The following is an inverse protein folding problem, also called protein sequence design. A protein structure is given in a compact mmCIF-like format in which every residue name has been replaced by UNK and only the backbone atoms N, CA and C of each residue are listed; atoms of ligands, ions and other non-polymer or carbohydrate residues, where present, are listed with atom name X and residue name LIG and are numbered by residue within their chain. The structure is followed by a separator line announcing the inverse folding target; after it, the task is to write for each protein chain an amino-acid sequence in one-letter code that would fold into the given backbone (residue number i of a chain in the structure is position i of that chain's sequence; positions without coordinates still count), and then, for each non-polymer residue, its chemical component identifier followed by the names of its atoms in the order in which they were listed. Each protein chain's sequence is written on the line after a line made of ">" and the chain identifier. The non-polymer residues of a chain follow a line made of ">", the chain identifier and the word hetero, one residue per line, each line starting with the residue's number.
data_IF_361608048060
#
_entry.id   IF_361608048060
#
_cell.length_a   1.000
_cell.length_b   1.000
_cell.length_c   1.000
_cell.angle_alpha   90.00
_cell.angle_beta   90.00
_cell.angle_gamma   90.00
#
_symmetry.space_group_name_H-M   'P 1'
#
loop_
_entity.id
_entity.type
_entity.pdbx_description
1 polymer ?
#
# COMPACT_ATOMS: atom_id res chain seq x y z
N UNK A 1 -11.83 -2.66 2.79
CA UNK A 1 -10.69 -2.40 1.99
C UNK A 1 -9.17 -2.79 2.63
N UNK A 2 -9.71 -2.47 4.14
CA UNK A 2 -8.42 -2.20 5.20
C UNK A 2 -6.53 -1.84 4.31
N UNK A 3 -5.21 -1.90 4.51
CA UNK A 3 -4.08 -1.78 4.02
C UNK A 3 -4.27 -1.86 2.43
N UNK A 4 -5.01 -2.46 1.10
CA UNK A 4 -4.67 -2.54 0.35
C UNK A 4 -5.54 -1.13 -0.57
N UNK A 5 -5.69 -0.36 0.34
CA UNK A 5 -5.62 1.42 0.35
C UNK A 5 -4.71 1.69 -0.62
N UNK A 6 -3.25 1.21 0.25
CA UNK A 6 -2.05 1.89 -0.23
C UNK A 6 -1.56 1.44 -1.37
N UNK A 7 -2.55 0.72 -2.12
CA UNK A 7 -2.36 0.46 -3.72
C UNK A 7 -2.28 1.82 -4.30
N UNK A 8 -3.36 2.58 -3.92
CA UNK A 8 -3.86 3.82 -4.61
C UNK A 8 -3.03 5.11 -3.87
N UNK A 9 -1.92 4.84 -2.69
CA UNK A 9 -1.20 5.73 -1.70
C UNK A 9 -0.12 5.74 -2.61
N UNK A 10 0.43 4.50 -3.19
CA UNK A 10 1.43 4.39 -3.68
C UNK A 10 1.27 4.67 -5.12
N UNK A 11 0.72 4.46 -5.90
CA UNK A 11 0.42 4.84 -7.37
C UNK A 11 0.36 6.22 -7.22
N UNK A 12 -0.14 7.57 -7.00
CA UNK A 12 -0.14 8.59 -6.69
C UNK A 12 1.26 9.66 -6.27
N UNK A 13 2.21 8.93 -5.44
CA UNK A 13 2.71 9.03 -5.14
C UNK A 13 3.99 8.91 -6.30
N UNK A 14 4.24 7.62 -6.74
CA UNK A 14 4.73 7.43 -7.36
C UNK A 14 5.06 8.21 -8.86
N UNK A 15 4.00 8.33 -9.59
CA UNK A 15 3.24 9.30 -10.74
C UNK A 15 3.76 11.12 -10.44
N UNK A 16 3.69 11.35 -9.17
CA UNK A 16 3.62 12.84 -8.61
C UNK A 16 4.90 13.37 -7.85
N UNK A 17 5.73 12.28 -7.29
CA UNK A 17 6.71 12.94 -6.51
C UNK A 17 8.25 12.60 -6.92
N UNK A 18 9.50 13.76 -6.76
CA UNK A 18 10.88 12.92 -6.30
C UNK A 18 10.76 11.99 -5.49
N UNK A 19 10.97 10.46 -5.59
CA UNK A 19 11.09 9.86 -5.15
C UNK A 19 12.64 9.75 -4.17
N UNK A 20 13.86 10.64 -4.67
CA UNK A 20 14.92 10.61 -4.22
C UNK A 20 15.15 11.96 -2.88
N UNK A 21 13.71 12.14 -3.10
CA UNK A 21 14.34 13.65 -1.98
C UNK A 21 13.80 13.04 -0.33
N UNK A 22 14.41 13.83 0.25
CA UNK A 22 14.10 13.20 1.66
C UNK A 22 13.21 14.31 2.57
N UNK A 23 12.36 13.29 3.60
CA UNK A 23 11.53 14.43 4.21
C UNK A 23 11.77 14.16 5.77
N UNK A 24 11.12 14.80 6.60
CA UNK A 24 11.48 15.03 8.17
C UNK A 24 9.99 14.78 8.54
N UNK A 25 9.69 13.26 9.37
CA UNK A 25 8.54 12.47 9.78
C UNK A 25 8.11 13.74 10.71
N UNK A 26 6.63 13.91 11.18
CA UNK A 26 6.10 14.81 11.75
C UNK A 26 5.65 14.11 13.13
N UNK A 27 5.00 14.69 13.83
CA UNK A 27 4.57 13.94 14.93
C UNK A 27 3.27 13.25 14.91
N UNK A 28 2.43 13.56 14.15
CA UNK A 28 1.21 13.25 13.33
C UNK A 28 1.33 11.90 12.77
N UNK A 29 2.42 11.91 12.08
CA UNK A 29 2.75 10.49 11.08
C UNK A 29 3.47 9.46 12.54
N UNK A 30 4.02 9.82 13.11
CA UNK A 30 4.97 9.00 14.02
C UNK A 30 4.25 8.58 14.79
N UNK A 31 2.57 9.05 15.53
CA UNK A 31 1.92 8.73 16.47
C UNK A 31 0.59 8.05 15.52
N UNK A 32 0.77 7.70 14.53
CA UNK A 32 -0.06 6.79 13.80
C UNK A 32 -0.38 5.40 14.40
N UNK A 33 -1.66 4.91 14.27
CA UNK A 33 -1.64 3.38 14.92
C UNK A 33 -2.21 2.27 14.02
N UNK A 34 -2.05 1.01 14.23
CA UNK A 34 -1.73 -0.06 13.69
C UNK A 34 -0.71 -0.70 13.08
N UNK A 35 -0.41 -0.75 11.83
CA UNK A 35 0.76 -1.34 11.46
C UNK A 35 1.84 -0.34 11.37
N UNK A 36 2.85 -0.63 12.23
CA UNK A 36 3.77 0.79 11.41
C UNK A 36 5.36 0.46 11.17
N UNK A 37 5.84 1.11 10.25
CA UNK A 37 7.23 0.67 9.96
C UNK A 37 8.17 1.58 11.25
N UNK A 38 7.46 2.06 12.08
CA UNK A 38 8.20 2.50 13.69
C UNK A 38 9.36 3.85 13.44
N UNK A 39 8.62 4.79 12.30
CA UNK A 39 9.39 6.18 12.69
C UNK A 39 9.00 6.99 13.62
N UNK A 40 10.24 7.86 13.65
CA UNK A 40 10.17 8.88 15.03
C UNK A 40 10.05 9.86 14.64
N UNK A 41 9.28 11.09 15.52
CA UNK A 41 9.17 12.73 14.89
C UNK A 41 10.66 13.34 14.68
N UNK A 42 10.94 14.00 13.36
CA UNK A 42 12.26 14.74 13.29
C UNK A 42 13.13 12.91 12.69
N UNK A 43 12.72 12.19 12.22
CA UNK A 43 13.34 11.04 11.87
C UNK A 43 13.37 11.47 10.25
N UNK A 44 14.65 11.38 9.18
CA UNK A 44 14.81 11.64 7.99
C UNK A 44 15.27 10.32 7.32
N UNK A 45 14.06 10.28 5.78
CA UNK A 45 14.08 9.78 5.53
C UNK A 45 13.57 9.72 3.68
N UNK A 46 13.93 8.95 3.07
CA UNK A 46 13.98 9.23 1.52
C UNK A 46 12.57 8.56 1.31
N UNK A 47 11.42 9.45 -0.24
CA UNK A 47 10.09 9.26 -0.27
C UNK A 47 10.39 7.61 -0.89
N UNK A 48 11.25 7.24 -1.26
CA UNK A 48 11.70 5.99 -2.21
C UNK A 48 11.55 5.20 -1.05
N UNK A 49 12.15 4.83 0.42
CA UNK A 49 12.50 4.51 1.27
C UNK A 49 10.84 4.20 2.32
N UNK A 50 10.03 5.45 2.41
CA UNK A 50 8.84 5.75 2.97
C UNK A 50 7.38 4.42 1.78
N UNK A 51 7.82 3.88 0.54
CA UNK A 51 7.25 3.55 -0.56
C UNK A 51 7.09 1.98 -0.06
N UNK A 52 8.50 1.69 -0.12
CA UNK A 52 8.74 0.63 0.99
C UNK A 52 8.54 -0.17 2.16
N UNK A 53 8.64 0.88 3.32
CA UNK A 53 7.78 1.01 4.59
C UNK A 53 6.33 0.62 4.25
N UNK A 54 5.92 1.56 3.33
CA UNK A 54 4.12 1.38 3.18
C UNK A 54 3.70 0.24 2.28
N UNK A 55 4.65 -0.19 1.82
CA UNK A 55 4.31 -1.35 0.51
C UNK A 55 4.79 -3.05 1.57
N UNK A 56 5.67 -3.06 1.86
CA UNK A 56 6.17 -3.86 2.40
C UNK A 56 5.97 -4.40 3.72
N UNK A 57 5.82 -2.97 4.89
CA UNK A 57 5.61 -3.12 6.03
C UNK A 57 4.14 -2.77 6.42
N UNK A 58 3.54 -2.69 5.35
CA UNK A 58 2.06 -2.07 5.66
C UNK A 58 2.30 -0.30 6.65
N UNK A 59 3.43 0.28 6.42
CA UNK A 59 3.60 1.55 7.60
C UNK A 59 2.39 2.73 7.31
N UNK A 60 1.59 2.70 8.45
CA UNK A 60 0.56 3.67 8.45
C UNK A 60 1.24 4.78 9.00
N UNK A 61 2.03 5.15 9.42
CA UNK A 61 3.38 6.10 9.55
C UNK A 61 3.99 6.64 8.64
N UNK A 62 3.88 5.48 7.43
CA UNK A 62 4.58 5.90 6.20
C UNK A 62 3.59 6.27 5.47
N UNK A 63 2.30 5.93 5.24
CA UNK A 63 1.35 7.03 4.35
C UNK A 63 0.51 8.10 4.99
N UNK A 64 1.10 8.19 6.21
CA UNK A 64 0.24 9.50 6.67
C UNK A 64 1.82 10.45 6.45
N UNK A 65 2.82 10.21 6.28
CA UNK A 65 4.48 10.38 5.68
C UNK A 65 3.89 11.28 4.61
N UNK A 66 3.97 10.46 3.72
CA UNK A 66 3.93 10.27 2.08
C UNK A 66 2.56 11.20 1.57
N UNK A 67 1.12 11.38 2.57
CA UNK A 67 0.06 12.21 2.48
C UNK A 67 0.40 13.67 2.58
N UNK A 68 1.27 13.61 3.99
CA UNK A 68 1.64 15.21 4.26
C UNK A 68 2.27 15.69 3.42
N UNK A 69 3.36 15.04 2.87
CA UNK A 69 4.32 15.36 1.90
C UNK A 69 3.70 15.79 0.19
N UNK A 70 2.71 14.67 0.08
CA UNK A 70 2.34 15.35 -1.40
C UNK A 70 1.42 16.08 -1.59
N UNK A 71 0.02 15.79 -0.08
CA UNK A 71 -0.96 16.61 -0.32
C UNK A 71 -1.10 17.77 0.81
N UNK A 72 -0.64 17.86 1.23
CA UNK A 72 -0.08 18.86 2.68
C UNK A 72 -0.61 18.90 3.82
N UNK A 73 -2.00 17.57 3.81
CA UNK A 73 -2.48 16.79 4.68
C UNK A 73 -3.01 15.67 4.42
N UNK A 74 -3.97 15.18 5.54
CA UNK A 74 -3.85 13.46 4.90
C UNK A 74 -5.82 13.97 4.15
N UNK A 75 -6.09 15.09 4.47
CA UNK A 75 -7.47 15.38 3.75
C UNK A 75 -7.05 15.84 2.13
N UNK A 76 -6.55 16.62 2.06
CA UNK A 76 -5.93 17.02 0.54
C UNK A 76 -4.97 15.96 -0.21
N UNK A 77 -4.66 14.74 0.49
CA UNK A 77 -4.52 13.89 -0.46
C UNK A 77 -5.70 12.79 -0.08
N UNK A 78 -6.69 12.82 0.49
CA UNK A 78 -7.68 11.83 0.42
C UNK A 78 -8.46 12.41 -0.95
N UNK A 79 -8.57 14.35 -1.25
CA UNK A 79 -9.17 14.51 -2.30
C UNK A 79 -8.31 14.11 -3.68
N UNK A 80 -6.61 13.81 -3.58
CA UNK A 80 -6.34 13.37 -4.93
C UNK A 80 -6.27 11.93 -4.72
N UNK A 81 -6.87 10.72 -4.00
CA UNK A 81 -6.95 9.99 -4.22
C UNK A 81 -8.31 9.65 -4.70
N UNK A 82 -9.43 10.47 -4.36
CA UNK A 82 -10.84 10.27 -5.36
C UNK A 82 -10.79 11.05 -6.10
N UNK A 83 -9.73 11.45 -6.40
CA UNK A 83 -9.65 12.23 -8.15
C UNK A 83 -9.19 11.22 -8.96
N UNK A 84 -8.17 10.61 -8.18
CA UNK A 84 -7.65 9.25 -9.33
C UNK A 84 -8.36 8.20 -9.21
N UNK A 85 -9.02 8.13 -8.33
CA UNK A 85 -10.28 6.76 -8.77
C UNK A 85 -11.52 7.25 -9.56
N UNK A 86 -11.99 9.05 -9.73
CA UNK A 86 -12.68 9.14 -10.87
C UNK A 86 -12.12 9.06 -11.97
N UNK A 87 -10.39 9.86 -12.31
CA UNK A 87 -9.92 9.78 -13.72
C UNK A 87 -10.06 8.08 -14.05
N UNK A 88 -10.27 7.00 -12.75
CA UNK A 88 -9.70 5.32 -13.55
C UNK A 88 -11.31 4.92 -13.65
N UNK A 89 -11.86 5.63 -13.41
CA UNK A 89 -13.59 4.83 -13.27
C UNK A 89 -13.91 4.24 -12.28
N UNK A 90 -13.56 4.20 -11.41
CA UNK A 90 -13.65 3.81 -10.01
C UNK A 90 -14.98 4.17 -9.16
N UNK A 91 -16.25 3.84 -9.84
CA UNK A 91 -17.32 4.95 -9.12
C UNK A 91 -17.94 4.29 -7.70
N UNK A 92 -17.50 2.82 -7.55
CA UNK A 92 -17.88 1.97 -5.95
C UNK A 92 -16.81 2.26 -5.14
N UNK A 93 -15.73 3.58 -5.22
CA UNK A 93 -14.44 3.55 -4.27
C UNK A 93 -14.27 4.93 -4.05
N UNK A 94 -14.08 4.99 -2.69
CA UNK A 94 -14.10 6.13 -2.24
C UNK A 94 -13.21 6.29 -0.80
N UNK A 95 -12.21 7.44 -0.99
CA UNK A 95 -10.85 7.16 0.24
C UNK A 95 -11.16 8.58 1.42
N UNK A 96 -10.64 8.37 2.56
CA UNK A 96 -11.04 8.93 3.49
C UNK A 96 -9.59 9.16 3.98
N UNK A 97 -8.68 7.80 3.90
CA UNK A 97 -7.49 7.96 4.18
C UNK A 97 -6.49 7.20 3.59
N UNK A 98 -4.91 7.28 4.00
CA UNK A 98 -3.89 6.87 2.60
C UNK A 98 -3.32 5.76 3.55
N UNK A 99 -3.99 5.19 4.60
CA UNK A 99 -3.22 4.13 5.34
C UNK A 99 -4.54 2.85 5.38
N UNK A 100 -5.88 3.16 5.33
CA UNK A 100 -7.04 2.33 5.33
C UNK A 100 -7.57 1.38 6.29
N UNK A 101 -7.53 2.91 7.61
CA UNK A 101 -8.25 2.23 8.63
C UNK A 101 -9.76 2.41 8.82
N UNK A 102 -10.63 2.32 9.24
CA UNK A 102 -12.21 1.84 9.12
C UNK A 102 -12.16 3.25 9.32
N UNK A 103 -13.46 3.39 8.31
CA UNK A 103 -13.94 4.95 8.34
C UNK A 103 -15.45 4.00 7.05
N UNK A 104 -16.80 4.52 7.82
CA UNK A 104 -17.96 4.16 7.18
C UNK A 104 -17.82 4.61 5.21
N UNK A 105 -17.34 5.75 5.32
CA UNK A 105 -17.24 6.42 3.82
C UNK A 105 -15.72 5.98 2.88
N UNK A 106 -15.03 4.82 3.75
CA UNK A 106 -13.72 4.08 3.44
C UNK A 106 -14.27 2.85 2.42
N UNK A 107 -14.79 2.80 1.45
CA UNK A 107 -14.77 1.61 0.40
C UNK A 107 -14.34 1.55 -0.71
N UNK A 108 -14.79 0.01 -1.31
CA UNK A 108 -13.96 -0.19 -2.40
C UNK A 108 -14.74 -1.52 -2.80
N UNK A 109 -15.04 -1.56 -4.27
CA UNK A 109 -15.50 -3.35 -4.49
C UNK A 109 -14.08 -4.00 -5.32
N UNK A 110 -14.28 -5.37 -5.20
CA UNK A 110 -13.01 -6.44 -5.42
C UNK A 110 -12.60 -6.05 -6.70
N UNK A 111 -13.75 -5.40 -7.52
CA UNK A 111 -13.53 -5.34 -9.03
C UNK A 111 -12.33 -4.40 -9.30
N UNK A 112 -13.01 -2.82 -8.76
CA UNK A 112 -12.48 -2.03 -9.04
C UNK A 112 -10.63 -1.62 -8.08
N UNK A 113 -10.56 -2.75 -7.05
CA UNK A 113 -9.30 -2.80 -6.50
C UNK A 113 -8.39 -3.57 -7.84
N UNK A 114 -8.97 -4.71 -7.99
CA UNK A 114 -8.38 -5.13 -9.27
C UNK A 114 -8.13 -3.93 -10.35
N UNK A 115 -9.26 -3.47 -10.82
CA UNK A 115 -8.82 -1.92 -12.17
C UNK A 115 -7.21 -1.47 -11.26
N UNK A 116 -7.43 -1.04 -10.23
CA UNK A 116 -6.24 0.15 -9.68
C UNK A 116 -5.19 -0.44 -9.69
N UNK A 117 -5.13 -1.48 -9.49
CA UNK A 117 -4.30 -2.73 -9.01
C UNK A 117 -3.55 -3.30 -10.81
N UNK A 118 -4.26 -3.56 -11.71
CA UNK A 118 -3.75 -3.46 -13.35
C UNK A 118 -3.04 -2.18 -13.37
N UNK A 119 -3.83 -1.34 -12.96
CA UNK A 119 -3.14 0.14 -13.41
C UNK A 119 -1.60 0.85 -12.51
N UNK A 120 -1.55 0.23 -11.41
CA UNK A 120 -0.46 0.61 -10.86
C UNK A 120 0.61 -0.49 -11.15
N UNK A 121 0.36 -1.40 -11.59
CA UNK A 121 1.34 -2.60 -11.96
C UNK A 121 2.15 -2.32 -13.38
N UNK A 122 1.45 -1.57 -14.51
CA UNK A 122 1.89 -0.52 -15.26
C UNK A 122 3.38 -0.19 -14.94
N UNK A 123 3.01 0.78 -13.86
CA UNK A 123 4.03 1.47 -13.49
C UNK A 123 5.70 0.64 -12.72
N UNK A 124 6.76 0.28 -13.56
CA UNK A 124 7.77 -0.63 -13.33
C UNK A 124 8.62 -0.25 -11.79
N UNK A 125 8.03 0.89 -11.17
CA UNK A 125 9.19 1.33 -9.92
C UNK A 125 7.74 0.64 -8.86
N UNK A 126 6.28 0.74 -9.41
CA UNK A 126 5.83 -0.08 -8.27
C UNK A 126 5.80 -1.42 -8.56
N UNK A 127 5.78 -2.26 -9.53
CA UNK A 127 5.88 -3.38 -9.64
C UNK A 127 6.91 -4.25 -8.88
N UNK A 128 8.25 -3.19 -8.69
CA UNK A 128 9.48 -4.10 -8.35
C UNK A 128 8.56 -3.51 -6.98
N UNK A 129 8.67 -2.36 -6.22
CA UNK A 129 8.78 -2.14 -4.57
C UNK A 129 7.47 -3.76 -4.07
N UNK A 130 6.59 -4.07 -4.79
CA UNK A 130 5.43 -4.87 -4.49
C UNK A 130 5.70 -6.23 -4.95
N UNK A 131 6.89 -6.67 -5.63
CA UNK A 131 7.51 -7.61 -6.16
C UNK A 131 8.77 -7.75 -4.77
N UNK A 132 9.46 -7.34 -4.47
CA UNK A 132 10.44 -7.09 -3.44
C UNK A 132 10.21 -7.57 -2.10
N UNK A 133 10.94 -9.25 -1.44
CA UNK A 133 10.89 -9.68 -0.86
C UNK A 133 11.18 -8.95 0.36
N UNK A 134 12.68 -8.65 0.22
CA UNK A 134 13.78 -7.87 1.18
C UNK A 134 14.23 -6.60 1.00
N UNK A 135 14.17 -5.99 1.54
CA UNK A 135 14.80 -4.24 1.25
C UNK A 135 15.20 -3.99 2.53
N UNK A 136 16.40 -3.25 2.49
CA UNK A 136 17.06 -2.34 3.41
C UNK A 136 16.93 -0.90 3.31
N UNK A 137 16.06 -0.28 4.22
CA UNK A 137 15.96 0.93 3.56
C UNK A 137 16.86 1.81 4.98
N UNK A 138 17.06 3.87 4.82
CA UNK A 138 17.96 4.04 5.52
C UNK A 138 16.89 5.04 6.29
N UNK A 139 17.19 4.92 7.50
CA UNK A 139 16.34 6.12 8.25
C UNK A 139 17.54 7.25 8.73
N UNK A 140 17.62 8.24 9.61
CA UNK A 140 18.73 9.04 9.94
C UNK A 140 19.97 8.10 9.28
N UNK A 141 20.55 7.98 8.33
CA UNK A 141 21.73 7.34 7.94
C UNK A 141 21.74 5.74 8.54
N UNK A 142 21.00 5.09 9.29
CA UNK A 142 21.01 3.97 9.77
C UNK A 142 20.04 2.77 9.14
N UNK A 143 20.70 1.98 8.85
CA UNK A 143 20.02 0.59 7.81
C UNK A 143 18.87 0.02 8.52
N UNK A 144 17.91 -0.44 7.59
CA UNK A 144 17.27 -1.17 8.76
C UNK A 144 16.50 -2.18 7.48
N UNK A 145 16.09 -3.81 7.97
CA UNK A 145 16.35 -4.51 6.59
C UNK A 145 14.52 -4.79 6.85
N UNK A 146 13.84 -4.75 6.41
CA UNK A 146 12.39 -5.00 6.09
C UNK A 146 11.78 -6.50 5.28
N UNK A 147 11.03 -7.37 5.87
CA UNK A 147 10.45 -7.94 5.49
C UNK A 147 8.84 -7.80 4.77
N UNK A 148 8.89 -8.72 3.61
CA UNK A 148 7.37 -8.26 2.99
C UNK A 148 6.47 -9.30 3.72
N UNK A 149 5.50 -8.41 4.23
CA UNK A 149 4.22 -8.80 4.62
C UNK A 149 3.14 -10.22 3.54
N UNK A 150 3.63 -10.08 2.30
CA UNK A 150 2.73 -10.96 1.73
C UNK A 150 3.39 -12.25 1.76
N UNK A 151 3.14 -13.68 2.28
CA UNK A 151 3.48 -14.65 2.36
C UNK A 151 3.49 -15.12 1.17
N UNK A 152 3.09 -15.22 0.09
CA UNK A 152 2.70 -15.73 -1.38
C UNK A 152 3.83 -15.26 -2.14
N UNK A 153 4.15 -14.38 -1.81
CA UNK A 153 6.14 -13.59 -2.77
C UNK A 153 6.73 -14.69 -2.30
N UNK A 154 7.40 -15.85 -3.44
CA UNK A 154 8.33 -16.67 -3.57
C UNK A 154 8.24 -17.54 -2.86
N UNK A 155 6.62 -18.17 -2.39
CA UNK A 155 6.55 -19.44 -1.92
C UNK A 155 5.23 -20.28 -2.95
N UNK A 156 4.38 -19.66 -3.66
CA UNK A 156 3.95 -20.15 -4.72
C UNK A 156 4.57 -19.20 -5.51
N UNK A 157 4.40 -20.31 -6.66
CA UNK A 157 5.39 -20.10 -8.36
C UNK A 157 4.46 -18.71 -9.07
N UNK A 158 5.03 -17.97 -9.32
CA UNK A 158 4.92 -17.04 -10.67
C UNK A 158 4.13 -15.52 -9.86
N UNK A 159 3.73 -15.79 -8.41
CA UNK A 159 3.43 -14.53 -7.67
C UNK A 159 4.43 -13.43 -7.18
N UNK A 160 4.45 -12.20 -8.21
CA UNK A 160 4.94 -11.01 -7.78
C UNK A 160 4.44 -9.81 -7.50
N UNK A 161 3.39 -10.10 -6.34
CA UNK A 161 2.81 -8.93 -5.51
C UNK A 161 1.55 -9.32 -5.25
N UNK A 162 0.76 -8.64 -4.24
CA UNK A 162 0.64 -7.30 -4.21
C UNK A 162 0.76 -6.59 -2.94
N UNK A 163 -0.61 -6.75 -2.19
CA UNK A 163 -0.56 -5.99 -0.67
C UNK A 163 -1.55 -7.48 0.19
N UNK A 164 -1.32 -7.09 1.40
CA UNK A 164 -2.02 -7.53 2.32
C UNK A 164 -2.76 -6.48 2.71
N UNK A 165 -4.08 -6.51 3.75
CA UNK A 165 -5.00 -6.03 4.65
C UNK A 165 -5.71 -6.70 5.59
N UNK A 166 -5.41 -6.10 7.13
CA UNK A 166 -6.33 -6.37 8.03
C UNK A 166 -6.77 -5.02 8.82
N UNK A 167 -8.04 -5.13 9.04
CA UNK A 167 -8.57 -3.99 10.72
C UNK A 167 -10.16 -4.93 10.93
N UNK A 168 -10.39 -4.79 11.83
CA UNK A 168 -11.41 -5.37 12.31
C UNK A 168 -12.90 -5.24 11.50
N UNK A 169 -13.29 -3.69 10.63
CA UNK A 169 -14.19 -3.59 10.16
C UNK A 169 -13.74 -4.26 8.35
N UNK A 170 -13.19 -4.78 8.34
CA UNK A 170 -12.27 -4.98 6.65
C UNK A 170 -11.98 -6.34 6.38
N UNK A 171 -11.97 -7.41 8.41
CA UNK A 171 -11.30 -8.62 7.83
C UNK A 171 -10.18 -8.70 7.49
N UNK A 172 -9.83 -10.10 6.79
CA UNK A 172 -8.45 -9.78 5.87
C UNK A 172 -8.48 -9.79 4.80
N UNK A 173 -7.92 -9.15 4.00
CA UNK A 173 -7.50 -8.34 2.55
C UNK A 173 -6.46 -9.01 1.88
N UNK A 174 -6.58 -9.75 0.56
CA UNK A 174 -5.40 -9.98 -0.23
C UNK A 174 -5.30 -9.51 -1.78
N UNK A 175 -4.62 -8.83 -2.41
CA UNK A 175 -4.56 -8.47 -3.31
C UNK A 175 -3.42 -9.28 -3.62
N UNK A 176 -3.46 -10.32 -4.90
CA UNK A 176 -2.20 -11.67 -5.09
C UNK A 176 -2.07 -10.93 -6.89
N UNK A 177 -0.89 -10.76 -7.26
CA UNK A 177 -0.56 -10.88 -9.04
C UNK A 177 -0.08 -11.69 -8.64
N UNK A 178 0.21 -12.85 -10.22
CA UNK A 178 1.00 -14.45 -10.51
C UNK A 178 0.40 -14.11 -11.69
N UNK A 179 1.78 -14.61 -12.40
CA UNK A 179 2.17 -15.00 -14.23
C UNK A 179 2.36 -16.00 -14.02
N UNK A 180 2.19 -16.82 -14.55
CA UNK A 180 2.09 -18.58 -14.98
C UNK A 180 1.09 -18.94 -16.13
N UNK A 181 2.06 -19.64 -16.97
CA UNK A 181 1.26 -20.63 -18.34
C UNK A 181 1.03 -19.37 -19.52
N UNK A 182 1.75 -18.25 -19.58
CA UNK A 182 1.29 -17.28 -20.48
C UNK A 182 -0.05 -16.95 -20.26
N UNK A 183 -0.65 -16.63 -19.27
CA UNK A 183 -1.72 -15.70 -17.80
C UNK A 183 -0.98 -15.20 -17.10
N UNK A 184 -1.29 -14.28 -17.32
CA UNK A 184 -1.44 -12.59 -15.70
C UNK A 184 -2.20 -12.14 -15.33
N UNK A 185 -2.84 -12.98 -13.63
CA UNK A 185 -3.66 -12.15 -13.24
C UNK A 185 -3.61 -11.59 -12.16
N UNK A 186 -4.79 -11.10 -11.92
CA UNK A 186 -5.09 -10.74 -10.15
C UNK A 186 -6.21 -10.79 -9.48
N UNK A 187 -5.79 -11.49 -8.43
CA UNK A 187 -6.95 -12.02 -7.47
C UNK A 187 -7.10 -11.14 -6.10
N UNK A 188 -8.44 -10.92 -5.94
CA UNK A 188 -8.44 -9.94 -5.14
C UNK A 188 -9.73 -10.64 -3.79
N UNK A 189 -9.20 -10.66 -2.55
CA UNK A 189 -9.96 -11.55 -1.95
C UNK A 189 -10.20 -10.23 -0.58
N UNK A 190 -11.60 -10.02 -0.38
CA UNK A 190 -12.34 -8.85 0.97
C UNK A 190 -12.97 -9.72 1.59
N UNK A 191 -12.74 -9.26 3.18
CA UNK A 191 -12.95 -9.80 4.05
C UNK A 191 -13.61 -11.22 4.52
N UNK A 192 -12.42 -11.58 3.70
CA UNK A 192 -12.12 -13.35 4.86
C UNK A 192 -11.78 -13.51 6.00
N UNK A 193 -12.14 -14.43 7.03
CA UNK A 193 -12.58 -14.54 8.34
C UNK A 193 -10.84 -14.61 8.98
N UNK A 194 -10.13 -15.72 8.11
CA UNK A 194 -9.42 -16.20 8.76
C UNK A 194 -7.82 -15.84 7.51
N UNK A 195 -6.57 -15.56 8.24
CA UNK A 195 -5.30 -15.46 7.46
C UNK A 195 -5.28 -16.87 6.44
N UNK A 196 -5.82 -17.98 6.98
CA UNK A 196 -5.63 -19.31 6.78
C UNK A 196 -6.75 -19.00 5.08
N UNK A 197 -7.83 -19.04 5.27
CA UNK A 197 -8.48 -18.43 4.03
C UNK A 197 -8.83 -17.59 3.48
N UNK A 198 -8.00 -16.65 3.24
CA UNK A 198 -7.52 -15.45 2.74
C UNK A 198 -6.69 -15.76 1.49
N UNK A 199 -5.50 -16.66 2.42
CA UNK A 199 -4.41 -17.39 1.65
C UNK A 199 -4.83 -18.48 0.32
N UNK A 200 -5.72 -19.24 0.74
CA UNK A 200 -6.10 -20.66 0.57
C UNK A 200 -7.01 -19.82 -0.85
N UNK A 201 -8.21 -18.56 -0.61
CA UNK A 201 -8.89 -18.01 -1.37
C UNK A 201 -7.81 -17.48 -2.75
N UNK A 202 -6.77 -17.16 -2.35
CA UNK A 202 -6.03 -16.24 -3.49
C UNK A 202 -4.96 -17.53 -3.98
N UNK A 203 -4.97 -18.81 -3.97
CA UNK A 203 -3.90 -19.43 -4.62
C UNK A 203 -4.64 -20.67 -6.03
#
# INVERSE_FOLDING_TARGET
>A
MASTTKIMTATIIIENCNLNETVEISKKSAGTGGSRLGLKAGDKITIRDLLYGLMMRSGNDSAVALAEYAGGSIEGFAEKMNQKASDLGLNNTHFETPHGLDSDEHYTTAYELALLSNYALNNKIFAQIVGTKEYTITINGYPKQLSNTNELLGNLDGVYGIKTGFTNGANRCLVTACKRNNMDIICVVLGADTKNFRTQDSV
#
